data_IF_506665892973
#
_entry.id   IF_506665892973
#
_cell.length_a   1.000
_cell.length_b   1.000
_cell.length_c   1.000
_cell.angle_alpha   90.00
_cell.angle_beta   90.00
_cell.angle_gamma   90.00
#
_symmetry.space_group_name_H-M   'P 1'
#
loop_
_entity.id
_entity.type
_entity.pdbx_description
1 polymer ?
#
# COMPACT_ATOMS: atom_id res chain seq x y z
N UNK A 1 15.34 -5.28 19.27
CA UNK A 1 14.96 -5.17 17.73
C UNK A 1 13.67 -5.03 17.53
N UNK A 2 13.08 -4.16 16.91
CA UNK A 2 11.22 -3.61 16.31
C UNK A 2 10.84 -5.16 15.43
N UNK A 3 9.81 -5.23 15.89
CA UNK A 3 9.55 -6.03 15.00
C UNK A 3 9.26 -5.55 13.34
N UNK A 4 8.51 -4.28 13.33
CA UNK A 4 7.78 -3.90 12.03
C UNK A 4 8.44 -1.88 12.45
N UNK A 5 8.58 -1.52 11.32
CA UNK A 5 8.59 -0.23 10.70
C UNK A 5 7.62 0.40 10.09
N UNK A 6 7.14 1.23 10.65
CA UNK A 6 5.81 1.95 9.75
C UNK A 6 6.58 3.17 9.32
N UNK A 7 6.48 3.34 8.02
CA UNK A 7 7.15 5.00 7.57
C UNK A 7 5.51 5.94 7.26
N UNK A 8 5.37 6.67 8.01
CA UNK A 8 4.10 7.64 7.82
C UNK A 8 3.43 7.14 8.77
N UNK A 9 2.46 8.22 9.92
CA UNK A 9 1.49 7.97 11.37
C UNK A 9 0.53 8.80 10.87
N UNK A 10 0.35 8.68 9.74
CA UNK A 10 -0.85 9.54 8.87
C UNK A 10 -2.09 8.45 9.08
N UNK A 11 -3.13 8.85 8.12
CA UNK A 11 -4.65 8.12 8.32
C UNK A 11 -4.16 6.24 8.03
N UNK A 12 -3.45 6.48 6.60
CA UNK A 12 -3.36 5.37 6.01
C UNK A 12 -2.00 4.60 6.64
N UNK A 13 -0.96 4.93 7.43
CA UNK A 13 -0.01 4.35 8.31
C UNK A 13 -0.78 3.81 9.51
N UNK A 14 -2.16 4.42 10.17
CA UNK A 14 -2.59 3.90 11.46
C UNK A 14 -3.56 2.54 10.64
N UNK A 15 -4.31 2.68 9.98
CA UNK A 15 -4.49 1.29 8.50
C UNK A 15 -3.77 0.17 8.81
N UNK A 16 -3.10 0.58 8.50
CA UNK A 16 -1.44 -0.57 8.31
C UNK A 16 -1.08 -0.78 9.84
N UNK A 17 -1.23 -0.15 10.82
CA UNK A 17 -0.71 -0.71 12.39
C UNK A 17 -1.67 -1.74 12.53
N UNK A 18 -3.04 -0.90 12.44
CA UNK A 18 -4.41 -2.10 12.76
C UNK A 18 -4.35 -3.57 11.95
N UNK A 19 -3.96 -3.57 10.31
CA UNK A 19 -3.71 -5.09 9.81
C UNK A 19 -2.71 -5.48 10.24
N UNK A 20 -0.93 -4.81 10.86
CA UNK A 20 -0.26 -5.77 11.11
C UNK A 20 -0.25 -6.32 12.28
N UNK A 21 -1.14 -5.55 13.42
CA UNK A 21 -1.64 -6.26 14.51
C UNK A 21 -2.32 -7.26 14.47
N UNK A 22 -3.22 -7.14 13.59
CA UNK A 22 -4.23 -8.53 13.13
C UNK A 22 -3.62 -9.86 13.13
N UNK A 23 -2.15 -9.26 11.99
CA UNK A 23 -1.51 -10.31 11.54
C UNK A 23 -0.78 -11.05 12.40
N UNK A 24 -0.33 -10.48 13.26
CA UNK A 24 0.55 -10.76 14.56
C UNK A 24 2.11 -10.39 15.12
N UNK A 25 1.98 -9.12 14.10
CA UNK A 25 3.02 -8.38 14.50
C UNK A 25 2.98 -7.16 15.82
N UNK A 26 4.11 -7.77 16.54
CA UNK A 26 4.75 -6.93 17.69
C UNK A 26 5.06 -5.80 17.78
N UNK A 27 5.57 -4.94 18.37
CA UNK A 27 6.69 -4.04 19.10
C UNK A 27 6.51 -3.12 17.36
N UNK A 28 5.60 -2.81 16.94
CA UNK A 28 5.42 -1.90 15.73
C UNK A 28 5.82 -0.56 16.28
N UNK A 29 6.55 -0.03 15.49
CA UNK A 29 6.86 1.52 15.69
C UNK A 29 6.95 2.25 14.42
N UNK A 30 6.60 3.86 14.17
CA UNK A 30 6.59 4.07 13.32
C UNK A 30 7.56 5.29 13.16
N UNK A 31 7.94 6.18 11.95
CA UNK A 31 8.47 7.13 11.45
C UNK A 31 7.76 7.98 10.99
N UNK A 32 7.73 9.30 11.56
CA UNK A 32 6.88 10.52 11.01
C UNK A 32 7.32 11.87 11.38
N UNK A 33 7.24 12.95 10.22
CA UNK A 33 7.58 14.00 10.68
C UNK A 33 6.81 15.36 11.39
N UNK A 34 5.65 14.73 11.91
CA UNK A 34 4.65 15.42 12.42
C UNK A 34 5.12 14.97 14.22
N UNK A 35 5.35 15.78 15.11
CA UNK A 35 5.83 15.52 15.90
C UNK A 35 4.85 15.56 16.96
N UNK A 36 3.60 16.00 16.65
CA UNK A 36 2.40 15.91 16.84
C UNK A 36 1.68 14.40 17.57
N UNK A 37 1.81 13.98 18.26
CA UNK A 37 1.60 12.80 19.29
C UNK A 37 -0.24 13.74 19.14
N UNK A 38 -0.96 12.85 18.83
CA UNK A 38 -2.31 12.90 18.83
C UNK A 38 -2.72 11.91 19.62
N UNK A 39 -2.66 11.82 20.75
CA UNK A 39 -3.35 11.61 22.35
C UNK A 39 -4.17 10.17 22.07
N UNK A 40 -4.23 8.96 20.92
CA UNK A 40 -4.15 7.70 21.86
C UNK A 40 -3.48 6.89 21.65
N UNK A 41 -2.78 6.82 22.20
CA UNK A 41 -2.00 5.86 23.52
C UNK A 41 -1.21 4.43 22.54
N UNK A 42 -1.77 4.18 21.28
CA UNK A 42 -1.06 2.77 21.01
C UNK A 42 -0.24 3.15 19.69
N UNK A 43 0.19 4.42 18.97
CA UNK A 43 0.75 4.32 18.25
C UNK A 43 2.42 5.30 19.17
N UNK A 44 3.51 4.17 18.99
CA UNK A 44 4.91 5.07 19.20
C UNK A 44 5.81 5.35 17.65
N UNK A 45 5.78 7.04 17.34
CA UNK A 45 7.20 7.25 17.21
C UNK A 45 8.45 6.99 17.58
N UNK A 46 9.51 7.04 16.49
CA UNK A 46 10.73 7.16 17.15
C UNK A 46 11.74 7.88 16.52
N UNK A 47 11.46 8.11 15.01
CA UNK A 47 12.05 9.58 14.92
C UNK A 47 10.96 9.83 13.51
N UNK A 48 11.99 10.74 12.67
CA UNK A 48 11.50 11.80 11.44
C UNK A 48 11.67 10.52 10.46
N UNK A 49 10.59 10.76 9.25
CA UNK A 49 10.91 9.66 7.80
C UNK A 49 11.93 9.98 7.82
N UNK A 50 12.89 11.13 7.76
CA UNK A 50 14.03 11.49 7.12
C UNK A 50 15.30 10.26 7.73
N UNK A 51 14.92 10.41 8.64
CA UNK A 51 15.81 8.89 9.59
C UNK A 51 15.53 7.74 9.43
N UNK A 52 15.03 7.08 8.17
CA UNK A 52 14.51 6.02 7.67
C UNK A 52 15.91 4.98 7.59
N UNK A 53 17.28 5.88 7.08
CA UNK A 53 18.47 4.90 6.75
C UNK A 53 19.02 4.94 8.40
N UNK A 54 19.21 6.05 9.35
CA UNK A 54 19.63 4.84 10.54
C UNK A 54 18.24 3.73 11.21
N UNK A 55 17.29 4.09 11.00
CA UNK A 55 16.40 3.33 11.69
C UNK A 55 16.06 1.72 10.89
N UNK A 56 16.66 1.87 9.61
CA UNK A 56 15.72 0.61 8.89
C UNK A 56 16.69 -0.91 9.19
N UNK A 57 17.78 -0.99 9.87
CA UNK A 57 18.44 -1.88 10.32
C UNK A 57 18.52 -2.50 11.61
N UNK A 58 17.38 -1.32 12.56
CA UNK A 58 16.80 -1.79 13.21
C UNK A 58 15.56 -2.73 13.80
N UNK A 59 14.33 -3.05 12.74
CA UNK A 59 13.80 -3.73 12.74
C UNK A 59 13.68 -4.70 11.90
N UNK A 60 12.85 -5.78 11.61
CA UNK A 60 12.99 -7.25 11.02
C UNK A 60 12.15 -6.71 9.45
N UNK A 61 10.98 -6.01 9.96
CA UNK A 61 10.40 -5.74 8.78
C UNK A 61 9.94 -3.97 8.69
N UNK A 62 9.83 -3.89 7.11
CA UNK A 62 9.35 -1.97 7.07
C UNK A 62 8.02 -1.71 6.12
N UNK A 63 6.92 -1.29 6.72
CA UNK A 63 6.52 -1.02 5.30
C UNK A 63 6.04 0.68 5.50
N UNK A 64 5.76 0.84 4.36
CA UNK A 64 5.05 2.19 3.65
C UNK A 64 4.35 2.83 3.63
N UNK A 65 3.45 3.36 5.04
CA UNK A 65 2.34 3.89 4.86
C UNK A 65 1.44 5.24 4.53
N UNK A 66 2.45 5.54 3.69
CA UNK A 66 2.24 6.86 3.02
C UNK A 66 1.41 6.43 1.48
N UNK A 67 -0.20 7.40 1.29
CA UNK A 67 -0.73 7.73 0.35
C UNK A 67 0.05 8.35 -0.86
N UNK A 68 0.20 9.05 -0.81
CA UNK A 68 1.18 9.63 -1.99
C UNK A 68 2.02 8.73 -2.77
N UNK A 69 1.57 8.67 -3.99
CA UNK A 69 2.84 7.45 -4.62
C UNK A 69 4.29 8.23 -4.96
N UNK A 70 3.93 9.46 -5.36
CA UNK A 70 5.43 9.83 -5.48
C UNK A 70 6.49 9.79 -4.30
N UNK A 71 5.69 10.00 -3.33
CA UNK A 71 6.24 10.42 -1.89
C UNK A 71 6.90 8.19 -1.62
N UNK A 72 5.65 7.79 -1.76
CA UNK A 72 5.44 6.11 -1.52
C UNK A 72 7.05 5.70 -2.16
N UNK A 73 7.21 5.95 -3.44
CA UNK A 73 8.23 5.51 -4.23
C UNK A 73 9.48 5.50 -3.70
N UNK A 74 9.61 7.90 -3.65
CA UNK A 74 11.13 8.01 -2.84
C UNK A 74 11.51 6.91 -2.10
N UNK A 75 10.74 6.88 -0.75
CA UNK A 75 10.79 5.27 0.38
C UNK A 75 11.11 4.30 0.08
N UNK A 76 10.43 3.53 -1.42
CA UNK A 76 10.69 2.31 -1.31
C UNK A 76 12.44 2.39 -2.09
N UNK A 77 12.33 3.50 -2.94
CA UNK A 77 13.80 3.55 -3.71
C UNK A 77 15.41 4.11 -2.42
N UNK A 78 14.91 4.30 -1.45
CA UNK A 78 15.66 4.69 -0.74
C UNK A 78 16.02 3.33 0.48
N UNK A 79 14.97 2.70 0.50
CA UNK A 79 15.02 1.24 1.08
C UNK A 79 16.05 0.51 0.39
N UNK A 80 15.47 0.24 -1.31
CA UNK A 80 16.24 -0.61 -2.32
C UNK A 80 17.75 -0.65 -2.20
N UNK A 81 18.66 0.97 -2.15
CA UNK A 81 19.66 1.52 -1.95
C UNK A 81 20.41 1.01 -0.59
N UNK A 82 19.25 0.22 0.64
CA UNK A 82 19.90 -0.43 1.07
C UNK A 82 19.50 -1.68 1.51
N UNK A 83 19.42 -2.41 0.16
CA UNK A 83 19.08 -3.78 -0.13
C UNK A 83 18.26 -4.14 0.72
N UNK A 84 17.26 -3.25 0.99
CA UNK A 84 16.01 -3.46 2.08
C UNK A 84 14.51 -3.54 1.00
N UNK A 85 13.91 -4.81 1.18
CA UNK A 85 12.61 -4.81 0.36
C UNK A 85 11.55 -4.50 1.81
N UNK A 86 10.61 -3.89 1.29
CA UNK A 86 8.99 -3.19 2.01
C UNK A 86 8.55 -4.85 2.05
N UNK A 87 7.78 -5.19 3.02
CA UNK A 87 7.12 -6.45 3.12
C UNK A 87 6.02 -5.79 2.57
N UNK A 88 5.20 -7.01 1.52
CA UNK A 88 4.00 -6.66 1.33
C UNK A 88 2.50 -7.23 2.61
N UNK A 89 1.98 -6.20 2.96
CA UNK A 89 1.04 -6.59 3.91
C UNK A 89 -0.75 -6.57 3.35
N UNK A 90 -1.51 -7.64 3.22
CA UNK A 90 -2.30 -8.13 2.94
C UNK A 90 -3.42 -8.17 4.34
N UNK A 91 -3.98 -7.79 4.14
CA UNK A 91 -5.68 -7.70 5.10
C UNK A 91 -6.07 -9.20 5.73
N UNK A 92 -6.46 -9.90 6.63
CA UNK A 92 -6.87 -11.32 7.43
C UNK A 92 -8.27 -10.90 5.89
N UNK A 93 -9.07 -10.09 5.84
CA UNK A 93 -10.08 -9.92 5.10
C UNK A 93 -10.27 -9.69 3.66
N UNK A 94 -8.87 -9.24 3.23
CA UNK A 94 -8.70 -9.47 2.13
C UNK A 94 -8.89 -10.90 1.23
N UNK A 95 -9.34 -11.24 -0.22
CA UNK A 95 -9.18 -11.92 -1.28
C UNK A 95 -7.71 -11.73 -2.10
N UNK A 96 -6.60 -12.57 -1.91
CA UNK A 96 -6.08 -12.80 -2.89
C UNK A 96 -5.96 -14.10 -3.44
N UNK A 97 -5.77 -13.78 -5.03
CA UNK A 97 -5.85 -15.39 -5.50
C UNK A 97 -4.58 -15.93 -5.31
N UNK A 98 -4.30 -17.30 -5.08
CA UNK A 98 -3.13 -17.84 -5.17
C UNK A 98 -2.03 -17.82 -6.38
N UNK A 99 -2.99 -17.87 -7.59
CA UNK A 99 -2.29 -17.28 -8.66
C UNK A 99 -2.10 -15.82 -9.15
N UNK A 100 -2.18 -15.10 -8.09
CA UNK A 100 -2.14 -13.33 -8.31
C UNK A 100 -0.65 -13.24 -8.15
N UNK A 101 0.39 -12.09 -8.53
CA UNK A 101 1.63 -11.84 -8.01
C UNK A 101 1.53 -10.70 -7.81
N UNK A 102 2.34 -9.98 -6.63
CA UNK A 102 2.37 -9.03 -5.73
C UNK A 102 3.60 -8.65 -5.55
N UNK A 103 4.57 -7.71 -5.84
CA UNK A 103 5.47 -6.61 -5.99
C UNK A 103 5.75 -6.27 -4.56
N UNK A 104 6.97 -5.99 -4.16
CA UNK A 104 6.85 -5.64 -2.28
C UNK A 104 6.40 -4.83 -1.95
N UNK A 105 6.21 -4.84 -0.77
CA UNK A 105 5.88 -2.84 0.02
C UNK A 105 3.93 -2.72 -0.40
N UNK A 106 3.82 -3.73 -1.38
CA UNK A 106 2.21 -3.68 -1.63
C UNK A 106 1.63 -4.05 -0.64
N UNK A 107 -0.06 -3.38 -0.86
CA UNK A 107 -0.51 -3.57 0.37
C UNK A 107 -2.43 -3.63 -0.20
N UNK A 108 -3.27 -4.52 0.38
CA UNK A 108 -3.86 -5.05 0.08
C UNK A 108 -5.05 -4.94 1.31
N UNK A 109 -5.99 -4.08 1.36
CA UNK A 109 -7.14 -3.72 2.73
C UNK A 109 -7.86 -4.29 2.90
N UNK A 110 -8.86 -4.53 4.14
CA UNK A 110 -9.75 -4.80 4.42
C UNK A 110 -11.03 -5.21 3.16
N UNK A 111 -11.60 -6.01 2.87
CA UNK A 111 -12.65 -6.47 1.79
C UNK A 111 -12.24 -6.26 0.27
N UNK A 112 -10.75 -5.90 0.07
CA UNK A 112 -10.44 -5.84 -0.95
C UNK A 112 -10.07 -7.52 -1.85
N UNK A 113 -10.65 -7.20 -3.01
CA UNK A 113 -10.20 -8.57 -3.74
C UNK A 113 -9.07 -8.39 -4.92
N UNK A 114 -8.14 -9.28 -5.11
CA UNK A 114 -7.18 -9.85 -6.39
C UNK A 114 -7.54 -10.93 -6.81
N UNK A 115 -7.59 -10.66 -7.90
CA UNK A 115 -8.34 -11.93 -8.94
C UNK A 115 -7.45 -13.01 -9.29
N UNK A 116 -7.77 -13.66 -10.29
CA UNK A 116 -6.79 -14.77 -10.77
C UNK A 116 -5.92 -14.09 -11.81
N UNK A 117 -4.41 -14.56 -11.73
CA UNK A 117 -3.55 -14.29 -12.56
C UNK A 117 -3.25 -12.48 -12.65
N UNK A 118 -3.98 -12.21 -11.23
CA UNK A 118 -3.32 -10.47 -11.65
C UNK A 118 -2.37 -10.47 -11.22
N UNK A 119 -1.59 -9.25 -11.52
CA UNK A 119 -0.04 -9.28 -11.08
C UNK A 119 -0.09 -7.27 -10.81
N UNK A 120 0.22 -7.46 -9.69
CA UNK A 120 0.51 -5.96 -8.77
C UNK A 120 1.90 -5.43 -8.50
N UNK A 121 2.14 -4.70 -9.31
CA UNK A 121 3.46 -4.25 -9.26
C UNK A 121 4.32 -3.90 -8.06
N UNK A 122 5.10 -2.77 -7.82
CA UNK A 122 5.94 -3.00 -6.29
C UNK A 122 5.35 -1.36 -5.93
N UNK A 123 4.91 -1.81 -4.27
CA UNK A 123 4.51 -0.89 -3.40
C UNK A 123 2.86 -0.38 -4.15
N UNK A 124 2.20 -1.12 -4.49
CA UNK A 124 0.94 -0.65 -5.22
C UNK A 124 0.27 -0.81 -3.72
N UNK A 125 -1.23 -0.17 -3.78
CA UNK A 125 -2.60 0.17 -3.00
C UNK A 125 -3.47 -0.65 -3.45
N UNK A 126 -4.22 -1.53 -3.12
CA UNK A 126 -5.80 -2.41 -3.47
C UNK A 126 -6.33 -1.91 -1.85
N UNK A 127 -6.94 -0.66 -1.86
CA UNK A 127 -7.57 -0.14 -0.29
C UNK A 127 -8.77 -0.71 0.00
N UNK A 128 -9.41 -0.45 0.77
CA UNK A 128 -10.99 -1.31 1.27
C UNK A 128 -11.40 -1.41 0.47
N UNK A 129 -12.00 -2.88 0.27
CA UNK A 129 -13.12 -2.90 -0.73
C UNK A 129 -13.07 -2.83 -2.09
N UNK A 130 -12.00 -2.72 -2.62
CA UNK A 130 -11.47 -2.31 -3.88
C UNK A 130 -11.19 -3.55 -4.26
N UNK A 131 -11.55 -3.87 -5.84
CA UNK A 131 -11.55 -4.79 -6.59
C UNK A 131 -10.31 -5.17 -7.91
N UNK A 132 -9.54 -6.00 -7.87
CA UNK A 132 -8.93 -6.08 -9.20
C UNK A 132 -9.00 -7.55 -9.49
N UNK A 133 -9.91 -7.77 -10.64
CA UNK A 133 -10.57 -9.33 -10.92
C UNK A 133 -9.44 -9.33 -11.71
N UNK A 134 -9.81 -10.97 -12.54
CA UNK A 134 -8.83 -11.94 -13.04
C UNK A 134 -7.69 -11.34 -14.41
N UNK A 135 -6.80 -11.33 -14.59
CA UNK A 135 -5.91 -11.34 -15.73
C UNK A 135 -5.92 -9.93 -16.10
N UNK A 136 -6.14 -8.77 -14.40
CA UNK A 136 -5.95 -7.66 -14.04
C UNK A 136 -3.91 -7.29 -14.50
N UNK A 137 -3.51 -6.07 -14.18
CA UNK A 137 -2.18 -5.53 -14.17
C UNK A 137 -2.28 -4.35 -13.52
N UNK A 138 -1.52 -4.26 -12.35
CA UNK A 138 -1.45 -2.54 -11.68
C UNK A 138 -0.19 -2.21 -12.18
N UNK A 139 0.56 -1.44 -12.39
CA UNK A 139 1.99 -0.82 -12.67
C UNK A 139 2.23 -0.36 -11.58
N UNK A 140 3.85 -0.30 -11.33
CA UNK A 140 4.43 0.36 -9.79
C UNK A 140 4.05 1.38 -8.73
N UNK A 141 3.64 1.04 -7.86
CA UNK A 141 2.93 2.42 -6.92
C UNK A 141 1.59 2.60 -7.32
N UNK A 142 1.00 2.15 -8.37
CA UNK A 142 -0.87 2.59 -8.71
C UNK A 142 -1.46 2.40 -6.94
N UNK A 143 -2.24 3.15 -7.13
CA UNK A 143 -3.16 3.46 -5.77
C UNK A 143 -4.85 3.04 -6.34
N UNK A 144 -5.60 2.17 -6.21
CA UNK A 144 -6.63 2.03 -6.42
C UNK A 144 -7.54 2.41 -4.85
N UNK A 145 -8.05 3.70 -5.10
CA UNK A 145 -8.84 4.35 -3.75
C UNK A 145 -10.01 2.83 -3.11
N UNK A 146 -10.61 3.54 -1.93
CA UNK A 146 -11.85 2.53 -1.39
C UNK A 146 -12.59 2.33 -2.49
N UNK A 147 -13.26 1.05 -2.26
CA UNK A 147 -14.47 0.79 -3.73
C UNK A 147 -14.19 0.80 -4.81
N UNK A 148 -12.86 0.94 -5.33
CA UNK A 148 -12.60 0.62 -7.00
C UNK A 148 -12.55 -0.33 -7.74
N UNK A 149 -13.59 -0.52 -8.64
CA UNK A 149 -14.05 -1.79 -8.94
C UNK A 149 -13.35 -1.77 -10.32
N UNK A 150 -12.40 -2.57 -10.76
CA UNK A 150 -11.76 -3.29 -12.01
C UNK A 150 -12.68 -4.40 -12.55
N UNK A 151 -13.23 -5.01 -13.64
CA UNK A 151 -13.48 -5.86 -13.91
C UNK A 151 -12.38 -6.73 -14.76
N UNK A 152 -12.25 -7.64 -15.28
CA UNK A 152 -10.90 -8.71 -15.64
C UNK A 152 -10.31 -8.11 -17.04
N UNK A 153 -9.34 -8.05 -16.98
CA UNK A 153 -8.37 -7.63 -17.98
C UNK A 153 -7.95 -6.25 -17.55
N UNK A 154 -8.22 -5.32 -16.62
CA UNK A 154 -8.16 -3.98 -16.34
C UNK A 154 -6.26 -4.30 -16.68
N UNK A 155 -5.62 -2.42 -17.72
CA UNK A 155 -4.82 -2.62 -16.87
C UNK A 155 -4.03 -0.99 -16.79
N UNK A 156 -3.93 -1.01 -15.21
CA UNK A 156 -3.47 0.84 -14.26
C UNK A 156 -2.05 0.66 -14.86
N UNK A 157 -1.97 1.86 -15.24
CA UNK A 157 -0.44 2.45 -15.29
C UNK A 157 0.46 2.48 -14.04
N UNK A 158 1.92 2.87 -14.38
CA UNK A 158 2.13 3.24 -12.82
C UNK A 158 2.17 4.16 -12.23
N UNK A 159 2.31 4.54 -11.20
CA UNK A 159 2.13 5.60 -10.30
C UNK A 159 0.22 6.41 -10.80
N UNK A 160 -0.40 5.51 -11.04
CA UNK A 160 -2.49 5.78 -11.46
C UNK A 160 -2.96 6.09 -9.89
N UNK A 161 -3.78 6.86 -9.76
CA UNK A 161 -4.36 7.13 -8.78
C UNK A 161 -5.59 7.35 -8.72
N UNK A 162 -6.28 5.88 -8.78
CA UNK A 162 -7.88 5.88 -9.06
C UNK A 162 -8.53 6.13 -8.24
N UNK A 163 -9.08 7.27 -7.61
CA UNK A 163 -10.33 7.51 -6.15
C UNK A 163 -11.25 6.88 -6.27
N UNK A 164 -11.94 7.40 -5.12
CA UNK A 164 -12.38 6.22 -4.09
C UNK A 164 -14.12 5.82 -5.53
N UNK A 165 -14.59 4.90 -5.13
CA UNK A 165 -15.72 4.56 -6.51
C UNK A 165 -15.33 4.79 -7.72
N UNK A 166 -14.21 4.81 -8.26
CA UNK A 166 -14.39 4.51 -9.63
C UNK A 166 -14.28 3.14 -10.18
N UNK A 167 -15.12 2.75 -11.42
CA UNK A 167 -15.30 1.86 -11.97
C UNK A 167 -14.74 1.43 -13.65
N UNK A 168 -14.13 0.51 -13.63
CA UNK A 168 -13.95 0.43 -15.16
C UNK A 168 -14.57 -1.04 -15.36
N UNK A 169 -14.96 -1.19 -16.58
CA UNK A 169 -15.34 -2.74 -17.34
C UNK A 169 -14.29 -3.12 -17.95
N UNK A 170 -14.44 -4.41 -18.50
CA UNK A 170 -13.36 -5.31 -19.11
C UNK A 170 -12.26 -5.06 -19.73
N UNK A 171 -11.13 -5.22 -19.72
CA UNK A 171 -10.48 -4.06 -19.87
C UNK A 171 -9.86 -2.94 -20.12
N UNK A 172 -10.52 -2.04 -18.96
CA UNK A 172 -10.54 -1.09 -18.71
C UNK A 172 -9.00 -1.06 -18.66
N UNK A 173 -8.24 0.33 -19.02
CA UNK A 173 -7.25 1.05 -19.24
C UNK A 173 -6.74 2.32 -18.83
N UNK A 174 -5.90 2.54 -17.53
CA UNK A 174 -5.57 3.83 -17.05
C UNK A 174 -3.57 3.97 -17.98
N UNK A 175 -3.33 5.15 -18.24
CA UNK A 175 -2.43 5.13 -18.27
C UNK A 175 -1.10 6.05 -16.99
N UNK A 176 0.13 5.77 -17.01
CA UNK A 176 0.69 5.91 -15.91
C UNK A 176 0.54 7.34 -15.31
N UNK A 177 0.70 8.30 -13.95
CA UNK A 177 0.49 9.00 -13.36
C UNK A 177 -0.76 9.61 -13.24
N UNK A 178 -2.04 9.08 -14.18
CA UNK A 178 -3.22 9.53 -14.14
C UNK A 178 -4.09 9.48 -13.06
N UNK A 179 -4.42 11.14 -12.62
CA UNK A 179 -5.57 10.46 -11.53
C UNK A 179 -7.21 10.81 -12.00
N UNK A 180 -7.44 9.55 -11.75
CA UNK A 180 -8.89 9.73 -11.82
C UNK A 180 -9.71 10.19 -10.95
N UNK A 181 -10.56 11.12 -10.87
CA UNK A 181 -11.50 11.48 -9.80
C UNK A 181 -12.52 10.38 -9.05
N UNK A 182 -12.46 10.86 -7.75
CA UNK A 182 -14.14 10.25 -7.07
C UNK A 182 -15.09 9.44 -8.00
N UNK A 183 -15.82 8.20 -8.56
CA UNK A 183 -16.91 7.91 -8.89
C UNK A 183 -16.38 7.92 -10.62
N UNK A 184 -15.52 7.85 -10.68
CA UNK A 184 -15.07 7.73 -12.38
C UNK A 184 -15.75 6.36 -13.10
N UNK A 185 -16.02 6.78 -14.10
CA UNK A 185 -15.88 5.64 -15.04
C UNK A 185 -15.09 5.58 -16.25
N UNK A 186 -14.39 4.54 -16.52
CA UNK A 186 -13.79 4.10 -17.23
C UNK A 186 -13.81 3.22 -18.63
#
# INVERSE_FOLDING_TARGET
MNDLIIVGAGGHGRTLYETATLLGYEKIVFLDDNESGSDNSKVRVIGKTSDLKLYASTAKHIVIGIGNNKLRESFHQQLELLSIYPITLIHPFAFVSSSATLGHGSVVLAGAVVGANSTLGVGTIVNCHSTVDHDSTLGDFAHLGVGVHLAGGARIGKSAFLQAGTVGGYSATVEEHIICPPGTIL
#
